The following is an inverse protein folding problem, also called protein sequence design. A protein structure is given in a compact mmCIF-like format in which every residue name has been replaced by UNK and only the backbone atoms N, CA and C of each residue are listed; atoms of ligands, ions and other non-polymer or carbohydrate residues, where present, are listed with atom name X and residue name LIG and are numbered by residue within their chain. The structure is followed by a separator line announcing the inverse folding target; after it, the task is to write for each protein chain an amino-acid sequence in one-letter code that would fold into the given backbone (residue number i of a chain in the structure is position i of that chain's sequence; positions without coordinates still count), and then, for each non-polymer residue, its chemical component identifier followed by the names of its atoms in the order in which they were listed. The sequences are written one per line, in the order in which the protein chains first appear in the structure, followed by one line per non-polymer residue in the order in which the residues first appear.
data_IF_092878312609
#
_entry.id   IF_092878312609
#
_cell.length_a   1.000
_cell.length_b   1.000
_cell.length_c   1.000
_cell.angle_alpha   90.00
_cell.angle_beta   90.00
_cell.angle_gamma   90.00
#
_symmetry.space_group_name_H-M   'P 1'
#
loop_
_entity.id
_entity.type
_entity.pdbx_description
1 polymer ?
#
# COMPACT_ATOMS: atom_id res chain seq x y z
N UNK A 1 -13.21 14.00 -14.65
CA UNK A 1 -13.12 12.53 -15.15
C UNK A 1 -12.49 11.87 -14.59
N UNK A 2 -12.57 10.15 -14.43
CA UNK A 2 -11.80 9.18 -14.50
C UNK A 2 -10.58 9.08 -15.36
N UNK A 3 -9.06 9.20 -14.65
CA UNK A 3 -8.09 8.81 -15.79
C UNK A 3 -7.34 7.95 -15.12
N UNK A 4 -7.20 7.12 -15.85
CA UNK A 4 -6.23 5.68 -15.51
C UNK A 4 -4.95 5.36 -15.63
N UNK A 5 -4.12 5.95 -14.92
CA UNK A 5 -2.49 6.39 -15.08
C UNK A 5 -1.63 5.20 -15.63
N UNK A 6 -2.25 3.56 -15.53
CA UNK A 6 -1.30 2.76 -15.84
C UNK A 6 -0.88 1.94 -17.35
N UNK A 7 -1.59 3.66 -18.05
CA UNK A 7 -0.72 3.97 -19.24
C UNK A 7 0.10 4.89 -19.22
N UNK A 8 1.49 4.69 -18.51
CA UNK A 8 2.23 6.04 -18.91
C UNK A 8 2.76 5.94 -20.18
N UNK A 9 2.72 7.17 -20.82
CA UNK A 9 3.43 8.37 -21.64
C UNK A 9 2.40 8.91 -22.85
N UNK A 10 1.29 8.18 -23.14
CA UNK A 10 0.20 9.13 -24.29
C UNK A 10 -0.65 9.87 -23.54
N UNK A 11 -1.21 9.59 -22.21
CA UNK A 11 -1.99 9.91 -21.47
C UNK A 11 -1.47 11.33 -20.44
N UNK A 12 -0.36 10.99 -19.75
CA UNK A 12 0.51 12.71 -18.95
C UNK A 12 0.05 13.57 -20.05
N UNK A 13 0.45 14.07 -21.71
CA UNK A 13 0.48 14.96 -22.45
C UNK A 13 -0.62 15.31 -22.48
N UNK A 14 -1.86 14.27 -22.57
CA UNK A 14 -3.36 14.81 -22.62
C UNK A 14 -4.12 15.27 -21.08
N UNK A 15 -3.50 15.25 -20.20
CA UNK A 15 -3.72 15.21 -18.67
C UNK A 15 -3.45 16.66 -18.23
N UNK A 16 -1.73 16.62 -18.85
CA UNK A 16 -1.53 18.33 -18.15
C UNK A 16 -2.58 19.16 -19.49
N UNK A 17 -2.77 18.96 -20.67
CA UNK A 17 -3.50 19.97 -21.57
C UNK A 17 -4.88 19.82 -20.69
N UNK A 18 -5.31 19.28 -20.38
CA UNK A 18 -7.26 19.48 -19.31
C UNK A 18 -6.71 19.99 -18.23
N UNK A 19 -5.70 19.86 -17.12
CA UNK A 19 -5.30 21.08 -16.75
C UNK A 19 -4.96 22.33 -16.82
N UNK A 20 -4.19 22.45 -17.61
CA UNK A 20 -3.97 23.78 -18.00
C UNK A 20 -5.05 24.69 -18.95
N UNK A 21 -5.83 23.88 -19.51
CA UNK A 21 -7.30 24.29 -20.01
C UNK A 21 -8.15 24.52 -19.18
N UNK A 22 -8.02 24.49 -17.88
CA UNK A 22 -8.94 24.27 -16.55
C UNK A 22 -10.27 23.97 -16.72
N UNK A 23 -10.39 22.75 -17.60
CA UNK A 23 -11.71 21.85 -17.88
C UNK A 23 -11.70 21.21 -16.58
N UNK A 24 -10.72 21.36 -15.48
CA UNK A 24 -11.07 20.68 -14.43
C UNK A 24 -10.91 21.18 -12.68
N UNK A 25 -12.11 21.02 -12.16
CA UNK A 25 -12.63 21.86 -11.00
C UNK A 25 -11.43 21.33 -9.51
N UNK A 26 -10.79 20.28 -9.89
CA UNK A 26 -10.14 19.55 -8.69
C UNK A 26 -10.11 17.95 -9.05
N UNK A 27 -8.92 17.62 -8.55
CA UNK A 27 -8.15 16.20 -8.64
C UNK A 27 -7.97 14.79 -7.37
N UNK A 28 -8.57 13.84 -7.27
CA UNK A 28 -8.45 12.87 -6.85
C UNK A 28 -7.36 11.75 -6.94
N UNK A 29 -5.89 11.52 -6.60
CA UNK A 29 -5.26 11.34 -6.49
C UNK A 29 -5.33 9.36 -5.43
N UNK A 30 -5.38 8.32 -6.46
CA UNK A 30 -4.98 6.94 -6.41
C UNK A 30 -4.05 6.15 -5.91
N UNK A 31 -3.05 6.93 -6.63
CA UNK A 31 -1.72 6.05 -6.87
C UNK A 31 -0.60 7.18 -5.75
N UNK A 32 0.77 6.58 -5.51
CA UNK A 32 1.77 7.29 -4.84
C UNK A 32 2.80 8.73 -5.74
N UNK A 33 2.69 8.55 -7.04
CA UNK A 33 3.23 9.20 -7.94
C UNK A 33 2.19 10.23 -8.90
N UNK A 34 3.28 11.59 -8.67
CA UNK A 34 2.35 12.75 -9.93
C UNK A 34 2.11 11.60 -10.91
N UNK A 35 1.01 11.54 -11.89
CA UNK A 35 0.94 11.91 -13.19
C UNK A 35 1.78 12.38 -14.44
N UNK A 36 2.75 13.71 -13.91
CA UNK A 36 3.36 14.45 -14.55
C UNK A 36 4.12 14.73 -13.79
N UNK A 37 5.42 15.66 -14.24
CA UNK A 37 6.54 16.51 -14.04
C UNK A 37 5.97 17.55 -13.99
N UNK A 38 5.58 18.87 -13.18
CA UNK A 38 5.34 19.86 -13.03
C UNK A 38 6.43 20.79 -11.98
N UNK A 39 6.63 22.04 -12.84
CA UNK A 39 7.62 22.89 -12.21
C UNK A 39 6.70 23.42 -11.21
N UNK A 40 7.65 23.98 -10.39
CA UNK A 40 6.79 25.07 -9.47
C UNK A 40 6.01 26.05 -9.25
N UNK A 41 6.14 26.53 -10.72
CA UNK A 41 5.85 27.64 -11.36
C UNK A 41 4.26 27.06 -11.90
N UNK A 42 3.84 25.52 -12.60
CA UNK A 42 2.94 24.94 -12.99
C UNK A 42 2.15 24.56 -12.07
N UNK A 43 2.34 24.26 -10.71
CA UNK A 43 2.23 23.94 -10.06
C UNK A 43 1.23 24.84 -9.10
N UNK A 44 1.54 25.82 -9.49
CA UNK A 44 0.40 26.81 -9.23
C UNK A 44 -0.80 27.05 -9.66
N UNK A 45 -0.93 26.54 -10.77
CA UNK A 45 -1.85 26.84 -12.04
C UNK A 45 -2.47 25.35 -11.80
N UNK A 46 -2.25 24.39 -10.85
CA UNK A 46 -3.02 23.33 -10.79
C UNK A 46 -4.54 23.05 -10.30
N UNK A 47 -5.35 22.91 -10.59
CA UNK A 47 -6.51 22.44 -9.68
C UNK A 47 -6.64 21.47 -7.98
N UNK A 48 -7.26 22.26 -7.23
CA UNK A 48 -7.32 21.79 -6.36
C UNK A 48 -6.65 19.71 -5.73
N UNK A 49 -5.95 19.48 -5.32
CA UNK A 49 -5.61 17.81 -5.44
C UNK A 49 -5.76 17.18 -4.24
N UNK A 50 -6.33 16.07 -3.97
CA UNK A 50 -6.55 15.46 -2.99
C UNK A 50 -6.29 13.58 -3.52
N UNK A 51 -4.91 13.33 -1.96
CA UNK A 51 -4.73 11.76 -2.31
C UNK A 51 -5.83 11.02 -1.25
N UNK A 52 -5.75 10.30 -1.88
CA UNK A 52 -6.82 8.89 -1.08
C UNK A 52 -5.85 7.51 -1.12
N UNK A 53 -6.53 6.27 -0.26
CA UNK A 53 -5.94 5.57 -0.04
C UNK A 53 -4.28 5.71 0.03
N UNK A 54 -3.55 6.04 -1.10
CA UNK A 54 -2.05 5.68 -0.77
C UNK A 54 -1.95 7.49 -0.39
N UNK A 55 -0.48 7.41 -0.20
CA UNK A 55 -0.14 8.83 0.36
C UNK A 55 1.51 8.55 0.11
N UNK A 56 2.25 10.39 -0.69
CA UNK A 56 3.70 10.22 -0.61
C UNK A 56 3.72 11.88 0.17
N UNK A 57 4.30 11.28 1.48
CA UNK A 57 4.45 12.34 2.33
C UNK A 57 5.16 14.12 1.27
N UNK A 58 6.21 13.78 0.25
CA UNK A 58 6.89 14.67 -0.22
C UNK A 58 6.11 15.61 -1.36
N UNK A 59 4.53 15.42 -1.21
CA UNK A 59 3.56 15.65 -1.88
C UNK A 59 2.87 16.92 -1.00
N UNK A 60 3.09 17.36 -0.04
CA UNK A 60 2.23 18.03 0.82
C UNK A 60 0.40 18.05 0.62
N UNK A 61 0.10 16.86 -0.20
CA UNK A 61 -1.19 16.75 -0.47
C UNK A 61 -2.10 16.62 0.63
N UNK A 62 -3.17 17.27 1.00
CA UNK A 62 -4.32 16.72 1.55
C UNK A 62 -4.47 15.52 1.61
N UNK A 63 -4.81 14.36 2.16
CA UNK A 63 -5.06 12.67 2.41
C UNK A 63 -5.98 12.87 2.94
N UNK A 64 -6.66 11.31 2.26
CA UNK A 64 -7.72 10.78 3.01
C UNK A 64 -7.02 9.31 2.66
N UNK A 65 -7.20 8.70 4.10
CA UNK A 65 -6.55 7.06 4.38
C UNK A 65 -6.87 6.43 5.57
N UNK A 66 -7.06 5.03 5.49
CA UNK A 66 -6.67 4.54 6.56
C UNK A 66 -5.93 4.42 7.62
N UNK A 67 -5.64 4.06 9.19
CA UNK A 67 -4.92 3.93 9.92
C UNK A 67 -4.09 2.74 9.80
N UNK A 68 -3.35 2.24 8.60
CA UNK A 68 -3.28 1.37 8.03
C UNK A 68 -2.40 0.28 9.36
N UNK A 69 -1.43 0.89 10.18
CA UNK A 69 -0.79 0.17 10.96
C UNK A 69 -1.78 -0.22 12.01
N UNK A 70 -2.59 0.48 12.52
CA UNK A 70 -3.89 0.10 14.01
C UNK A 70 -4.75 -1.54 13.05
N UNK A 71 -4.84 -1.02 11.84
CA UNK A 71 -5.43 -1.93 11.49
C UNK A 71 -4.85 -3.62 11.38
N UNK A 72 -3.66 -2.96 10.58
CA UNK A 72 -2.53 -4.80 10.59
C UNK A 72 -2.36 -5.19 12.17
N UNK A 73 -2.25 -4.16 12.70
CA UNK A 73 -2.48 -4.94 14.36
C UNK A 73 -3.77 -5.61 14.82
N UNK A 74 -4.40 -4.62 14.54
CA UNK A 74 -6.37 -5.31 15.20
C UNK A 74 -6.23 -6.57 14.14
N UNK A 75 -6.13 -7.15 13.08
CA UNK A 75 -6.31 -8.01 12.58
C UNK A 75 -5.16 -9.33 12.83
N UNK A 76 -3.64 -9.11 12.94
CA UNK A 76 -2.98 -10.22 13.65
C UNK A 76 -3.18 -10.50 15.23
N UNK A 77 -3.80 -8.93 15.96
CA UNK A 77 -3.85 -9.66 17.42
C UNK A 77 -5.16 -10.40 17.41
N UNK A 78 -6.27 -9.87 16.73
CA UNK A 78 -7.35 -11.10 16.32
C UNK A 78 -7.04 -12.30 16.66
N UNK A 79 -6.18 -12.54 15.67
CA UNK A 79 -5.90 -14.57 15.12
C UNK A 79 -4.67 -14.57 16.36
N UNK A 80 -3.98 -13.95 17.23
CA UNK A 80 -3.24 -14.10 18.43
C UNK A 80 -4.13 -14.38 19.68
N UNK A 81 -5.68 -13.28 19.33
CA UNK A 81 -6.85 -13.89 20.44
C UNK A 81 -7.32 -15.16 20.56
N UNK A 82 -7.52 -15.41 18.85
CA UNK A 82 -7.82 -17.10 18.90
C UNK A 82 -6.51 -18.15 18.93
N UNK A 83 -5.92 -17.95 19.32
CA UNK A 83 -4.79 -18.91 19.83
C UNK A 83 -3.53 -18.83 18.57
N UNK A 84 -3.93 -18.30 17.88
CA UNK A 84 -2.65 -18.53 16.67
C UNK A 84 -1.38 -17.78 17.21
N UNK A 85 -0.43 -18.96 16.89
CA UNK A 85 0.75 -18.47 17.29
C UNK A 85 2.17 -18.56 16.28
N UNK A 86 1.77 -19.10 15.13
CA UNK A 86 2.19 -18.96 13.77
C UNK A 86 1.53 -18.85 12.76
N UNK A 87 1.59 -16.97 12.58
CA UNK A 87 0.74 -16.38 11.49
C UNK A 87 2.29 -15.72 10.40
N UNK A 88 2.03 -15.96 9.41
CA UNK A 88 2.82 -15.43 8.42
C UNK A 88 1.90 -14.22 7.89
N UNK A 89 3.11 -13.64 7.12
CA UNK A 89 2.66 -11.91 6.74
C UNK A 89 3.05 -12.45 5.14
N UNK A 90 1.95 -12.05 4.38
CA UNK A 90 2.60 -11.82 2.70
C UNK A 90 2.49 -10.47 2.49
N UNK A 91 3.40 -9.61 2.42
CA UNK A 91 3.43 -8.16 2.18
C UNK A 91 4.07 -7.66 0.88
N UNK A 92 3.32 -6.62 0.37
CA UNK A 92 3.86 -5.99 -0.78
C UNK A 92 5.11 -5.35 -1.12
N UNK A 93 5.30 -4.64 -2.14
CA UNK A 93 6.65 -3.99 -2.58
C UNK A 93 6.38 -2.85 -1.16
N UNK A 94 8.24 -3.06 -1.11
CA UNK A 94 8.47 -1.88 0.37
C UNK A 94 8.65 -0.81 -0.21
N UNK A 95 8.37 -0.29 -1.51
CA UNK A 95 8.70 1.01 -1.67
C UNK A 95 7.19 2.02 -1.30
N UNK A 96 6.28 1.20 -1.02
CA UNK A 96 4.73 2.02 -0.84
C UNK A 96 5.11 2.21 1.06
N UNK A 97 4.76 3.13 1.25
CA UNK A 97 4.35 3.58 2.93
C UNK A 97 3.69 2.60 3.50
N UNK A 98 2.18 2.30 2.93
CA UNK A 98 1.00 1.60 3.08
C UNK A 98 1.26 0.42 3.59
N UNK A 99 2.42 -0.46 2.41
CA UNK A 99 2.83 -1.40 3.12
C UNK A 99 4.15 -1.64 4.35
N UNK A 100 5.01 -0.96 4.38
CA UNK A 100 5.74 -0.72 5.40
C UNK A 100 4.82 -0.43 6.81
N UNK A 101 3.47 0.39 6.90
CA UNK A 101 2.93 0.61 8.10
C UNK A 101 2.21 -0.79 8.27
N UNK A 102 1.75 -1.65 7.20
CA UNK A 102 0.92 -2.68 7.39
C UNK A 102 2.10 -3.94 8.02
N UNK A 103 2.94 -3.35 7.72
CA UNK A 103 4.84 -4.71 8.00
C UNK A 103 4.88 -4.23 9.72
N UNK A 104 4.55 -2.99 9.80
CA UNK A 104 5.07 -2.83 11.44
C UNK A 104 3.68 -2.90 12.35
N UNK A 105 2.58 -2.93 11.87
CA UNK A 105 1.34 -3.27 12.66
C UNK A 105 1.40 -4.84 12.62
N UNK A 106 2.13 -5.47 11.93
CA UNK A 106 2.19 -7.25 12.10
C UNK A 106 3.09 -7.71 13.16
N UNK A 107 4.48 -6.68 12.98
CA UNK A 107 5.24 -7.06 13.67
C UNK A 107 5.18 -6.49 15.47
N UNK A 108 4.32 -4.83 15.24
CA UNK A 108 4.11 -4.99 16.83
C UNK A 108 3.17 -5.90 17.48
N UNK A 109 2.26 -6.23 16.91
CA UNK A 109 1.05 -7.46 17.43
C UNK A 109 1.73 -8.68 17.69
N UNK A 110 2.60 -9.48 17.20
CA UNK A 110 3.74 -10.27 16.96
C UNK A 110 4.37 -10.31 18.52
N UNK A 111 5.12 -9.15 18.57
CA UNK A 111 5.53 -8.57 19.94
C UNK A 111 4.91 -7.98 20.97
N UNK A 112 4.39 -7.71 21.03
CA UNK A 112 3.42 -7.12 22.10
C UNK A 112 2.75 -8.35 22.66
N UNK A 113 2.29 -9.34 22.08
CA UNK A 113 2.30 -10.85 22.44
C UNK A 113 3.03 -11.76 22.85
N UNK A 114 4.29 -11.55 23.04
CA UNK A 114 5.52 -12.57 23.47
C UNK A 114 5.63 -12.94 22.33
N UNK A 115 5.32 -13.19 21.04
CA UNK A 115 5.55 -14.20 19.91
C UNK A 115 6.77 -13.45 19.16
N UNK A 116 7.74 -14.55 18.60
CA UNK A 116 8.94 -14.21 18.04
C UNK A 116 8.18 -13.97 16.70
N UNK A 117 8.88 -12.65 15.86
CA UNK A 117 9.01 -12.29 14.61
C UNK A 117 9.93 -13.54 13.99
N UNK A 118 9.79 -14.09 13.12
CA UNK A 118 10.69 -15.38 12.23
C UNK A 118 10.26 -14.56 11.03
N UNK A 119 11.75 -14.49 10.47
CA UNK A 119 11.97 -13.61 9.52
C UNK A 119 10.92 -14.75 8.04
N UNK A 120 11.48 -16.12 8.14
CA UNK A 120 11.15 -16.83 7.34
C UNK A 120 9.94 -17.22 7.00
N UNK A 121 8.52 -16.56 8.33
CA UNK A 121 7.08 -16.23 7.91
C UNK A 121 6.85 -14.70 7.86
N UNK A 122 7.88 -13.97 6.98
CA UNK A 122 7.44 -12.84 5.93
C UNK A 122 7.65 -13.34 4.89
N UNK A 123 6.88 -13.29 3.82
CA UNK A 123 7.31 -13.37 2.11
C UNK A 123 6.20 -11.78 1.39
N UNK A 124 6.81 -11.84 0.45
CA UNK A 124 7.48 -10.62 -0.33
C UNK A 124 6.06 -11.15 -1.82
N UNK A 125 5.16 -10.38 -1.94
CA UNK A 125 4.40 -10.28 -3.52
C UNK A 125 4.27 -8.75 -4.07
N UNK A 126 3.48 -8.69 -5.00
CA UNK A 126 3.61 -7.68 -5.89
C UNK A 126 2.10 -6.70 -6.36
N UNK A 127 1.21 -7.35 -5.47
CA UNK A 127 -0.37 -7.58 -5.06
C UNK A 127 -1.15 -8.26 -6.18
N UNK A 128 -0.03 -9.00 -7.19
CA UNK A 128 -0.74 -9.40 -8.45
C UNK A 128 -1.62 -11.01 -7.65
N UNK A 129 -2.31 -11.26 -7.94
CA UNK A 129 -3.00 -12.64 -7.90
C UNK A 129 -1.65 -14.24 -7.86
N UNK A 130 -0.74 -13.96 -8.62
CA UNK A 130 0.30 -14.98 -8.98
C UNK A 130 1.45 -14.96 -7.84
N UNK A 131 1.87 -13.66 -7.46
CA UNK A 131 2.64 -13.02 -6.47
C UNK A 131 2.31 -13.99 -4.85
N UNK A 132 1.44 -13.39 -4.82
CA UNK A 132 0.08 -13.91 -3.70
C UNK A 132 0.34 -15.67 -3.54
N UNK A 133 0.12 -16.50 -4.78
CA UNK A 133 0.24 -17.83 -4.65
C UNK A 133 1.24 -18.03 -4.28
N UNK A 134 2.32 -17.76 -5.47
CA UNK A 134 3.75 -18.09 -4.81
C UNK A 134 3.89 -18.30 -3.45
N UNK A 135 4.00 -16.96 -2.66
CA UNK A 135 4.33 -16.32 -1.28
C UNK A 135 3.20 -17.62 -0.55
N UNK A 136 2.05 -17.77 -1.27
CA UNK A 136 1.71 -18.84 0.14
C UNK A 136 2.53 -20.21 -0.40
N UNK A 137 2.57 -20.83 -1.95
CA UNK A 137 3.40 -21.90 -1.40
C UNK A 137 4.89 -22.27 -0.60
N UNK A 138 5.44 -21.27 -1.13
CA UNK A 138 6.98 -21.20 -0.23
C UNK A 138 6.79 -20.67 1.19
N UNK A 139 5.97 -19.95 1.90
CA UNK A 139 5.20 -20.24 3.11
C UNK A 139 4.90 -21.72 3.59
N UNK A 140 4.27 -22.71 2.85
CA UNK A 140 3.65 -23.80 3.19
C UNK A 140 4.57 -24.57 2.85
N UNK A 141 5.96 -24.22 2.06
CA UNK A 141 6.72 -25.39 2.26
C UNK A 141 8.33 -25.33 3.08
N UNK A 142 7.60 -24.57 4.17
CA UNK A 142 8.13 -24.44 5.52
C UNK A 142 8.32 -25.36 6.23
N UNK A 143 9.46 -26.52 7.01
CA UNK A 143 9.57 -27.55 7.52
C UNK A 143 8.57 -27.24 9.15
N UNK A 144 8.46 -26.18 9.54
CA UNK A 144 7.18 -25.85 10.06
C UNK A 144 6.29 -24.52 9.51
N UNK A 145 5.47 -25.34 8.89
CA UNK A 145 4.08 -24.07 8.09
C UNK A 145 3.63 -23.93 9.21
N UNK A 146 3.05 -21.80 9.14
CA UNK A 146 2.41 -21.31 9.22
C UNK A 146 0.87 -21.54 9.40
N UNK A 147 -0.19 -21.53 10.94
CA UNK A 147 -1.12 -22.27 10.72
C UNK A 147 -2.56 -21.32 9.77
N UNK A 148 -1.88 -19.83 9.70
CA UNK A 148 -3.09 -18.52 9.11
C UNK A 148 -1.87 -17.76 8.86
N UNK A 149 -2.54 -17.14 7.57
CA UNK A 149 -2.00 -15.99 6.74
C UNK A 149 -2.47 -14.30 6.91
N UNK A 150 -1.48 -13.31 7.05
CA UNK A 150 -2.23 -12.03 7.33
C UNK A 150 -1.90 -11.56 5.71
N UNK A 151 -2.65 -11.47 4.73
CA UNK A 151 -2.01 -10.46 3.94
C UNK A 151 -2.61 -9.29 3.43
N UNK A 152 -1.50 -8.44 3.39
CA UNK A 152 -1.47 -7.03 3.14
C UNK A 152 -2.35 -6.49 1.95
N UNK A 153 -3.16 -7.37 1.18
CA UNK A 153 -3.84 -6.97 -0.51
C UNK A 153 -4.84 -6.58 0.36
N UNK A 154 -5.82 -5.73 0.01
CA UNK A 154 -7.12 -5.39 0.19
C UNK A 154 -7.98 -5.26 -1.41
#
# INVERSE_FOLDING_TARGET
MIGDCAQQNQQEKTFINLIITKQIDGMLLLGSDLPFDASKEEQRNLPPMVMANEFAPELELPTVHIDNLTAAYEAVHYLIGLGHQRIACITGPDQMPLCQYRTQGYIQALRRSGLNVETDYSAKGDFSYESGALALIDLMSQPVPPRRFSATTT
#
